data_IF_022776925669
#
_entry.id   IF_022776925669
#
_cell.length_a   1.000
_cell.length_b   1.000
_cell.length_c   1.000
_cell.angle_alpha   90.00
_cell.angle_beta   90.00
_cell.angle_gamma   90.00
#
_symmetry.space_group_name_H-M   'P 1'
#
loop_
_entity.id
_entity.type
_entity.pdbx_description
1 polymer ?
#
# COMPACT_ATOMS: atom_id res chain seq x y z
N UNK A 1 33.87 38.91 14.05
CA UNK A 1 34.33 39.65 12.81
C UNK A 1 33.14 38.78 11.80
N UNK A 2 32.36 39.59 11.51
CA UNK A 2 30.57 38.84 10.40
C UNK A 2 31.30 38.72 9.22
N UNK A 3 31.49 37.32 8.85
CA UNK A 3 31.08 36.64 7.07
C UNK A 3 29.62 36.77 7.28
N UNK A 4 28.63 37.54 6.43
CA UNK A 4 27.93 36.83 6.17
C UNK A 4 28.01 35.62 4.72
N UNK A 5 27.18 34.98 4.20
CA UNK A 5 27.24 34.26 2.99
C UNK A 5 25.80 34.13 2.49
N UNK A 6 25.13 35.45 1.48
CA UNK A 6 24.36 35.37 0.73
C UNK A 6 24.25 34.27 -0.51
N UNK A 7 23.50 33.66 -1.07
CA UNK A 7 23.50 33.19 -2.39
C UNK A 7 21.76 33.62 -2.48
N UNK A 8 21.24 34.28 -3.37
CA UNK A 8 20.79 34.49 -3.63
C UNK A 8 20.71 34.63 -5.55
N UNK A 9 19.61 33.75 -5.88
CA UNK A 9 18.60 33.95 -7.25
C UNK A 9 19.92 34.22 -9.00
N UNK A 10 19.08 33.45 -9.54
CA UNK A 10 18.64 34.00 -10.89
C UNK A 10 17.88 32.94 -12.10
N UNK A 11 16.57 33.07 -11.94
CA UNK A 11 16.13 33.71 -13.03
C UNK A 11 16.15 32.65 -14.34
N UNK A 12 14.64 32.68 -14.74
CA UNK A 12 13.80 32.36 -16.10
C UNK A 12 14.68 32.11 -17.15
N UNK A 13 13.62 31.45 -18.48
CA UNK A 13 12.94 30.97 -19.44
C UNK A 13 12.77 30.22 -20.09
N UNK A 14 11.64 29.40 -20.35
CA UNK A 14 10.36 29.92 -21.59
C UNK A 14 11.16 28.45 -22.56
N UNK A 15 10.14 27.93 -23.01
CA UNK A 15 10.27 27.20 -24.37
C UNK A 15 8.74 26.29 -24.29
N UNK A 16 7.43 26.70 -25.00
CA UNK A 16 6.22 26.28 -25.47
C UNK A 16 6.57 25.32 -26.30
N UNK A 17 6.11 23.94 -26.90
CA UNK A 17 6.29 23.67 -27.64
C UNK A 17 4.76 22.24 -28.12
N UNK A 18 3.67 23.33 -28.65
CA UNK A 18 2.69 22.59 -28.96
C UNK A 18 2.78 22.20 -29.96
N UNK A 19 2.55 21.01 -30.32
CA UNK A 19 1.81 20.32 -32.05
C UNK A 19 0.72 19.38 -31.84
N UNK A 20 0.08 20.03 -32.51
CA UNK A 20 -1.42 19.13 -32.71
C UNK A 20 -1.05 18.72 -34.17
N UNK A 21 -1.46 17.15 -34.17
CA UNK A 21 -1.85 16.21 -35.23
C UNK A 21 -3.17 16.19 -35.45
N UNK A 22 -3.78 16.59 -36.66
CA UNK A 22 -5.03 16.46 -37.21
C UNK A 22 -5.25 15.41 -37.42
N UNK A 23 -6.89 15.37 -37.13
CA UNK A 23 -7.76 14.64 -37.40
C UNK A 23 -8.37 14.79 -39.30
N UNK A 24 -7.66 13.75 -39.83
CA UNK A 24 -8.47 13.27 -41.07
C UNK A 24 -9.60 12.83 -41.33
N UNK A 25 -10.94 13.45 -41.78
CA UNK A 25 -12.00 13.11 -41.90
C UNK A 25 -12.53 13.27 -43.67
N UNK A 26 -12.49 12.54 -44.22
CA UNK A 26 -13.28 12.27 -45.48
C UNK A 26 -13.99 11.23 -46.08
N UNK A 27 -15.39 11.60 -47.14
CA UNK A 27 -16.42 10.99 -46.74
C UNK A 27 -17.06 10.04 -48.17
N UNK A 28 -18.08 9.45 -47.91
CA UNK A 28 -19.50 8.67 -48.80
C UNK A 28 -19.22 8.91 -50.03
N UNK A 29 -19.83 8.06 -50.85
CA UNK A 29 -20.48 7.73 -52.18
C UNK A 29 -21.16 6.30 -51.75
N UNK A 30 -22.56 6.03 -51.67
CA UNK A 30 -23.97 6.07 -52.96
C UNK A 30 -24.32 5.41 -53.73
N UNK A 31 -25.21 4.66 -53.88
CA UNK A 31 -26.16 3.99 -54.89
C UNK A 31 -26.09 2.62 -54.49
N UNK A 32 -27.68 1.80 -54.17
CA UNK A 32 -29.07 1.92 -54.96
C UNK A 32 -28.82 0.38 -56.42
N UNK A 33 -29.52 -0.24 -56.10
CA UNK A 33 -31.13 -0.38 -55.83
C UNK A 33 -31.34 -2.10 -55.80
N UNK A 34 -32.51 -2.24 -55.33
CA UNK A 34 -33.23 -3.45 -55.84
C UNK A 34 -34.44 -3.93 -55.17
N UNK A 35 -35.73 -4.26 -56.18
CA UNK A 35 -36.96 -4.49 -56.01
C UNK A 35 -37.33 -5.58 -55.55
N UNK A 36 -38.61 -5.72 -53.95
CA UNK A 36 -39.64 -6.88 -53.78
C UNK A 36 -40.12 -7.62 -55.03
N UNK A 37 -41.29 -8.27 -54.58
CA UNK A 37 -41.72 -9.34 -53.81
C UNK A 37 -42.62 -10.32 -54.69
N UNK A 38 -42.74 -11.46 -53.87
CA UNK A 38 -44.30 -12.33 -54.55
C UNK A 38 -44.13 -13.66 -53.60
N UNK A 39 -45.37 -14.16 -53.30
CA UNK A 39 -45.57 -15.56 -52.60
C UNK A 39 -45.81 -17.19 -53.09
N UNK A 40 -45.44 -17.63 -51.79
CA UNK A 40 -45.92 -19.16 -51.99
C UNK A 40 -46.38 -19.41 -50.60
N UNK A 41 -47.92 -19.67 -49.70
CA UNK A 41 -48.18 -20.82 -48.85
C UNK A 41 -48.33 -22.50 -49.25
N UNK A 42 -47.65 -23.01 -48.07
CA UNK A 42 -48.67 -24.46 -47.79
C UNK A 42 -48.09 -24.85 -46.42
N UNK A 43 -49.08 -25.50 -45.77
CA UNK A 43 -49.30 -25.63 -44.55
C UNK A 43 -48.19 -27.26 -44.03
N UNK A 44 -47.93 -26.70 -42.92
CA UNK A 44 -47.62 -28.19 -42.03
C UNK A 44 -46.74 -29.38 -42.21
N UNK A 45 -46.54 -30.17 -41.24
CA UNK A 45 -46.48 -30.12 -39.52
C UNK A 45 -45.06 -29.75 -38.58
N UNK A 46 -45.87 -29.23 -37.30
CA UNK A 46 -44.95 -29.78 -36.29
C UNK A 46 -43.51 -30.42 -36.12
N UNK A 47 -42.95 -29.18 -35.76
CA UNK A 47 -41.55 -29.12 -35.19
C UNK A 47 -41.31 -28.27 -34.22
N UNK A 48 -41.67 -28.90 -32.91
CA UNK A 48 -41.16 -28.15 -31.48
C UNK A 48 -39.30 -27.49 -31.97
N UNK A 49 -38.79 -26.44 -31.56
CA UNK A 49 -37.57 -26.69 -31.15
C UNK A 49 -37.23 -26.54 -29.86
N UNK A 50 -37.04 -28.02 -29.49
CA UNK A 50 -36.52 -27.97 -27.97
C UNK A 50 -35.49 -27.24 -28.06
N UNK A 51 -35.77 -25.83 -27.31
CA UNK A 51 -34.38 -25.22 -26.86
C UNK A 51 -34.73 -25.55 -25.34
N UNK A 52 -33.80 -26.65 -25.37
CA UNK A 52 -32.75 -26.55 -24.40
C UNK A 52 -31.05 -26.24 -24.85
N UNK A 53 -31.23 -25.13 -24.59
CA UNK A 53 -29.87 -24.30 -24.03
C UNK A 53 -29.67 -25.23 -23.68
N UNK A 54 -28.89 -26.25 -23.19
CA UNK A 54 -27.99 -27.06 -22.06
C UNK A 54 -26.82 -25.60 -22.24
N UNK A 55 -27.06 -24.67 -21.21
CA UNK A 55 -25.88 -23.43 -20.71
C UNK A 55 -24.51 -24.57 -20.33
N UNK A 56 -23.73 -24.87 -20.99
CA UNK A 56 -22.66 -25.59 -20.46
C UNK A 56 -22.07 -24.77 -19.10
N UNK A 57 -22.42 -25.05 -18.07
CA UNK A 57 -22.49 -24.55 -17.20
C UNK A 57 -21.00 -24.50 -17.00
N UNK A 58 -19.94 -23.13 -16.93
CA UNK A 58 -18.49 -23.28 -16.54
C UNK A 58 -18.34 -24.11 -15.31
N UNK A 59 -17.09 -24.96 -15.49
CA UNK A 59 -16.51 -25.79 -14.35
C UNK A 59 -16.42 -24.32 -13.17
N UNK A 60 -16.24 -23.16 -13.42
CA UNK A 60 -16.23 -22.03 -12.10
C UNK A 60 -17.38 -21.91 -11.70
N UNK A 61 -18.50 -22.00 -12.39
CA UNK A 61 -19.93 -21.40 -12.11
C UNK A 61 -20.60 -22.70 -10.92
N UNK A 62 -19.67 -24.05 -11.21
CA UNK A 62 -20.02 -25.23 -10.63
C UNK A 62 -19.89 -25.21 -8.78
N UNK A 63 -18.45 -24.49 -8.98
CA UNK A 63 -17.55 -24.51 -7.96
C UNK A 63 -18.27 -23.12 -6.83
N UNK A 64 -18.19 -22.35 -7.40
CA UNK A 64 -19.21 -21.21 -7.09
C UNK A 64 -20.34 -21.27 -6.31
N UNK A 65 -20.85 -22.21 -7.07
CA UNK A 65 -22.90 -22.43 -6.55
C UNK A 65 -22.04 -23.48 -5.35
N UNK A 66 -21.69 -24.46 -5.33
CA UNK A 66 -21.01 -25.33 -4.25
C UNK A 66 -20.79 -24.81 -3.04
N UNK A 67 -19.45 -23.99 -2.63
CA UNK A 67 -18.78 -23.05 -1.66
C UNK A 67 -20.57 -22.26 -1.38
N UNK A 68 -21.05 -21.29 -2.31
CA UNK A 68 -22.48 -20.86 -1.57
C UNK A 68 -23.29 -22.03 -0.53
N UNK A 69 -23.92 -23.17 -1.29
CA UNK A 69 -24.63 -23.80 -0.64
C UNK A 69 -24.00 -24.34 0.95
N UNK A 70 -22.69 -25.07 0.41
CA UNK A 70 -22.01 -25.56 1.99
C UNK A 70 -21.74 -23.59 3.06
N UNK A 71 -21.75 -22.59 2.15
CA UNK A 71 -21.79 -21.45 3.82
C UNK A 71 -23.14 -21.53 4.09
N UNK A 72 -24.12 -21.49 3.36
CA UNK A 72 -25.57 -21.47 3.87
C UNK A 72 -25.91 -22.22 4.57
N UNK A 73 -25.71 -23.84 4.59
CA UNK A 73 -25.62 -24.74 5.10
C UNK A 73 -25.00 -24.66 7.05
N UNK A 74 -24.08 -24.25 6.72
CA UNK A 74 -22.97 -23.77 7.76
C UNK A 74 -24.13 -22.51 8.72
N UNK A 75 -24.26 -21.77 8.36
CA UNK A 75 -25.17 -20.70 8.69
C UNK A 75 -26.99 -20.86 8.99
N UNK A 76 -27.34 -21.98 8.41
CA UNK A 76 -28.21 -22.57 8.77
C UNK A 76 -28.82 -23.69 9.40
N UNK A 77 -27.27 -24.41 9.99
CA UNK A 77 -27.64 -25.70 10.80
C UNK A 77 -27.85 -25.18 12.26
N UNK A 78 -28.50 -24.69 12.80
CA UNK A 78 -28.83 -24.48 14.04
C UNK A 78 -27.40 -24.96 15.06
N UNK A 79 -26.44 -25.15 14.95
CA UNK A 79 -25.49 -25.70 15.44
C UNK A 79 -24.39 -24.10 15.74
N UNK A 80 -23.61 -24.39 16.65
CA UNK A 80 -22.47 -23.25 16.95
C UNK A 80 -21.55 -23.49 15.68
N UNK A 81 -21.27 -22.29 14.95
CA UNK A 81 -20.79 -21.74 13.83
C UNK A 81 -18.88 -22.65 13.81
N UNK A 82 -18.34 -23.31 13.06
CA UNK A 82 -17.10 -24.02 13.02
C UNK A 82 -16.49 -22.36 12.22
N UNK A 83 -15.54 -21.56 13.36
CA UNK A 83 -15.10 -20.32 12.19
C UNK A 83 -14.27 -20.57 11.49
N UNK A 84 -13.24 -21.80 11.76
CA UNK A 84 -12.05 -22.23 10.82
C UNK A 84 -12.54 -22.46 9.41
N UNK A 85 -13.91 -23.89 9.33
CA UNK A 85 -14.33 -23.82 8.31
C UNK A 85 -15.08 -23.22 7.53
N UNK A 86 -15.96 -21.93 8.19
CA UNK A 86 -16.52 -20.96 8.00
C UNK A 86 -15.28 -19.77 7.33
N UNK A 87 -14.72 -19.48 7.50
CA UNK A 87 -13.59 -18.53 7.07
C UNK A 87 -12.96 -19.02 5.59
N UNK A 88 -12.83 -20.38 5.82
CA UNK A 88 -12.34 -21.06 4.85
C UNK A 88 -12.54 -21.30 3.78
N UNK A 89 -14.45 -21.29 3.81
CA UNK A 89 -15.10 -21.63 2.60
C UNK A 89 -15.58 -19.95 2.13
N UNK A 90 -14.92 -19.42 3.22
CA UNK A 90 -15.47 -17.63 2.92
C UNK A 90 -14.37 -17.37 1.47
N UNK A 91 -13.04 -17.19 1.89
CA UNK A 91 -11.89 -17.40 1.40
C UNK A 91 -11.80 -18.09 -0.21
N UNK A 92 -12.18 -19.32 0.12
CA UNK A 92 -12.31 -19.83 -1.61
C UNK A 92 -13.09 -19.14 -2.45
N UNK A 93 -14.62 -18.80 -2.01
CA UNK A 93 -15.36 -17.75 -2.10
C UNK A 93 -14.91 -16.20 -2.69
N UNK A 94 -14.31 -16.32 -1.96
CA UNK A 94 -13.82 -14.74 -2.14
C UNK A 94 -12.94 -14.89 -3.29
N UNK A 95 -12.19 -15.75 -3.78
CA UNK A 95 -11.17 -16.45 -4.91
C UNK A 95 -12.13 -15.94 -6.28
N UNK A 96 -13.37 -16.36 -6.12
CA UNK A 96 -14.08 -16.71 -7.48
C UNK A 96 -15.56 -15.49 -7.34
N UNK A 97 -16.09 -14.90 -6.19
CA UNK A 97 -16.81 -14.33 -6.44
C UNK A 97 -17.09 -13.42 -5.15
N UNK A 98 -16.57 -12.28 -4.96
CA UNK A 98 -15.52 -11.58 -3.79
C UNK A 98 -17.23 -10.89 -3.33
N UNK A 99 -18.17 -10.27 -4.31
CA UNK A 99 -19.03 -10.17 -4.14
C UNK A 99 -20.14 -10.41 -3.53
N UNK A 100 -20.22 -12.02 -3.83
CA UNK A 100 -20.91 -13.27 -3.29
C UNK A 100 -20.28 -13.06 -1.53
N UNK A 101 -18.61 -13.49 -1.67
CA UNK A 101 -18.22 -13.77 -0.08
C UNK A 101 -18.71 -12.81 0.81
N UNK A 102 -18.44 -11.11 0.10
CA UNK A 102 -18.95 -9.92 0.99
C UNK A 102 -20.09 -9.79 1.13
N UNK A 103 -21.60 -10.26 0.82
CA UNK A 103 -22.67 -10.67 1.30
C UNK A 103 -23.19 -11.55 2.36
N UNK A 104 -22.74 -12.58 2.41
CA UNK A 104 -22.62 -13.85 3.15
C UNK A 104 -21.56 -13.28 4.97
N UNK A 105 -20.68 -12.37 4.27
CA UNK A 105 -19.86 -11.66 5.54
C UNK A 105 -20.77 -10.75 6.21
N UNK A 106 -21.16 -9.80 5.55
CA UNK A 106 -21.91 -9.10 6.08
C UNK A 106 -23.23 -8.96 6.83
N UNK A 107 -24.02 -10.20 5.83
CA UNK A 107 -25.23 -10.86 6.69
C UNK A 107 -25.12 -11.54 8.31
N UNK A 108 -23.62 -11.90 8.62
CA UNK A 108 -23.13 -11.89 10.22
C UNK A 108 -23.36 -11.18 11.30
N UNK A 109 -24.47 -11.69 12.03
CA UNK A 109 -24.65 -10.72 13.07
C UNK A 109 -23.11 -10.64 13.61
N UNK A 110 -23.35 -8.85 14.33
CA UNK A 110 -22.04 -7.76 14.66
C UNK A 110 -21.30 -8.97 16.21
N UNK A 111 -19.76 -9.62 15.76
CA UNK A 111 -18.72 -10.28 16.74
C UNK A 111 -18.02 -10.75 16.33
N UNK A 112 -17.04 -11.41 16.85
CA UNK A 112 -15.98 -12.18 16.17
C UNK A 112 -15.87 -13.21 15.24
N UNK A 113 -16.75 -13.97 14.89
CA UNK A 113 -17.06 -14.17 13.52
C UNK A 113 -17.38 -13.53 12.75
N UNK A 114 -17.76 -12.28 12.47
CA UNK A 114 -18.37 -11.27 11.70
C UNK A 114 -17.01 -10.36 11.30
N UNK A 115 -16.19 -10.36 12.42
CA UNK A 115 -14.79 -8.99 12.18
C UNK A 115 -13.61 -10.13 11.75
N UNK A 116 -13.51 -11.48 11.64
CA UNK A 116 -12.52 -12.54 11.36
C UNK A 116 -12.71 -12.65 9.76
N UNK A 117 -14.11 -12.93 9.30
CA UNK A 117 -14.50 -12.96 7.87
C UNK A 117 -14.43 -11.33 7.30
N UNK A 118 -14.83 -10.46 7.77
CA UNK A 118 -14.20 -9.64 7.44
C UNK A 118 -12.94 -9.20 6.86
N UNK A 119 -12.04 -9.23 7.78
CA UNK A 119 -10.43 -9.19 8.03
C UNK A 119 -9.76 -10.52 6.38
N UNK A 120 -10.55 -11.70 6.93
CA UNK A 120 -9.71 -12.59 5.83
C UNK A 120 -10.57 -12.08 4.21
N UNK A 121 -11.58 -12.05 4.30
CA UNK A 121 -12.32 -11.19 2.43
C UNK A 121 -11.56 -9.98 2.35
N UNK A 122 -11.15 -9.48 2.94
CA UNK A 122 -10.49 -7.89 2.65
C UNK A 122 -8.93 -8.38 2.04
N UNK A 123 -8.66 -9.35 2.68
CA UNK A 123 -7.20 -9.62 2.19
C UNK A 123 -7.52 -10.75 0.97
N UNK A 124 -7.75 -11.81 1.28
CA UNK A 124 -8.42 -12.18 -0.59
C UNK A 124 -8.78 -11.26 -1.33
N UNK A 125 -9.70 -9.89 -0.97
CA UNK A 125 -10.12 -9.39 -2.62
C UNK A 125 -9.32 -8.20 -2.91
N UNK A 126 -8.41 -8.35 -1.96
CA UNK A 126 -7.08 -7.00 -2.65
C UNK A 126 -6.02 -7.87 -3.46
N UNK A 127 -6.01 -9.37 -2.87
CA UNK A 127 -5.05 -9.74 -3.69
C UNK A 127 -5.50 -10.05 -4.78
N UNK A 128 -6.88 -10.11 -5.23
CA UNK A 128 -7.30 -10.58 -6.73
C UNK A 128 -7.71 -9.00 -7.59
N UNK A 129 -8.78 -7.74 -6.94
CA UNK A 129 -8.46 -7.06 -7.33
C UNK A 129 -8.50 -6.13 -5.61
N UNK A 130 -7.59 -5.51 -6.01
CA UNK A 130 -7.99 -3.85 -5.28
C UNK A 130 -8.33 -2.65 -4.96
N UNK A 131 -8.79 -2.75 -6.25
CA UNK A 131 -9.89 -1.55 -6.18
C UNK A 131 -11.13 -1.61 -5.98
N UNK A 132 -11.42 -2.80 -6.38
CA UNK A 132 -12.94 -3.44 -5.90
C UNK A 132 -13.14 -3.72 -4.43
N UNK A 133 -11.88 -4.37 -3.72
CA UNK A 133 -11.86 -4.31 -2.84
C UNK A 133 -12.10 -3.25 -1.69
N UNK A 134 -11.27 -2.19 -2.25
CA UNK A 134 -11.12 -0.79 -1.50
C UNK A 134 -12.95 0.15 -1.86
N UNK A 135 -13.00 -0.47 -2.80
CA UNK A 135 -14.85 0.13 -3.17
C UNK A 135 -15.57 -0.24 -2.15
N UNK A 136 -15.96 -1.93 -2.20
CA UNK A 136 -16.33 -2.58 -1.04
C UNK A 136 -16.24 -2.03 0.46
N UNK A 137 -14.85 -2.21 0.95
CA UNK A 137 -14.54 -1.40 1.97
C UNK A 137 -14.97 -0.22 2.24
N UNK A 138 -15.32 0.36 1.58
CA UNK A 138 -14.99 2.20 1.83
C UNK A 138 -16.99 2.10 2.17
N UNK A 139 -17.59 1.46 1.02
CA UNK A 139 -18.96 1.01 1.69
C UNK A 139 -19.61 0.34 2.32
N UNK A 140 -18.66 -0.27 3.31
CA UNK A 140 -18.99 -0.47 4.82
C UNK A 140 -20.18 0.13 5.95
N UNK A 141 -21.27 0.01 5.99
CA UNK A 141 -21.79 1.04 6.85
C UNK A 141 -21.78 1.52 8.50
N UNK A 142 -20.52 0.22 8.96
CA UNK A 142 -19.93 0.69 10.10
C UNK A 142 -18.42 1.25 10.11
N UNK A 143 -18.53 2.22 10.82
CA UNK A 143 -16.72 2.65 10.63
C UNK A 143 -15.89 1.92 11.20
N UNK A 144 -15.99 1.74 12.06
CA UNK A 144 -14.72 0.79 12.60
C UNK A 144 -14.20 -0.27 11.99
N UNK A 145 -15.49 -1.23 11.25
CA UNK A 145 -15.28 -2.07 9.76
C UNK A 145 -15.26 -1.50 8.87
N UNK A 146 -15.10 -0.71 8.43
CA UNK A 146 -15.00 0.02 7.17
C UNK A 146 -13.41 0.28 6.93
N UNK A 147 -13.32 1.38 8.14
CA UNK A 147 -11.47 1.44 8.67
C UNK A 147 -10.75 -0.18 8.53
N UNK A 148 -10.93 -0.45 9.49
CA UNK A 148 -10.49 -2.14 9.71
C UNK A 148 -9.95 -2.58 8.59
N UNK A 149 -11.20 -2.68 7.65
CA UNK A 149 -10.80 -3.78 5.76
C UNK A 149 -10.54 -2.67 5.59
N UNK A 150 -10.10 -1.38 5.26
CA UNK A 150 -9.29 -0.50 3.88
C UNK A 150 -7.54 -0.40 4.58
N UNK A 151 -7.16 -1.03 6.13
CA UNK A 151 -6.23 -0.81 6.69
C UNK A 151 -6.00 -2.26 6.17
N UNK A 152 -6.75 -3.78 6.35
CA UNK A 152 -6.28 -4.88 6.22
C UNK A 152 -6.25 -4.53 4.56
N UNK A 153 -6.63 -3.95 3.37
CA UNK A 153 -6.64 -4.10 2.25
C UNK A 153 -5.38 -3.04 1.57
N UNK A 154 -5.00 -2.06 2.57
CA UNK A 154 -3.89 -1.32 2.83
C UNK A 154 -2.31 -2.20 2.89
N UNK A 155 -2.78 -2.58 3.93
CA UNK A 155 -1.37 -4.02 4.40
C UNK A 155 -0.97 -4.87 3.06
N UNK A 156 -2.14 -5.54 2.96
CA UNK A 156 -1.62 -6.41 1.85
C UNK A 156 -1.27 -6.09 0.48
N UNK A 157 -2.24 -4.61 -0.29
CA UNK A 157 -1.67 -3.59 -1.55
C UNK A 157 -0.23 -3.72 -0.78
N UNK A 158 0.20 -3.21 0.24
CA UNK A 158 1.58 -3.10 0.54
C UNK A 158 3.03 -3.78 0.50
N UNK A 159 2.43 -5.33 0.34
CA UNK A 159 3.54 -6.05 -0.35
C UNK A 159 3.58 -6.48 -1.29
N UNK A 160 2.77 -5.70 -2.60
CA UNK A 160 3.11 -5.80 -4.01
C UNK A 160 3.31 -4.14 -4.79
N UNK A 161 2.90 -3.65 -3.95
CA UNK A 161 3.08 -2.20 -4.49
C UNK A 161 2.66 -1.03 -3.42
N UNK A 162 4.03 -0.77 -2.55
CA UNK A 162 3.29 0.28 -1.35
C UNK A 162 3.42 1.79 -2.15
N UNK A 163 3.62 1.91 -3.07
CA UNK A 163 3.27 3.31 -3.46
C UNK A 163 1.41 3.44 -3.43
N UNK A 164 1.23 2.76 -4.24
CA UNK A 164 -0.13 2.61 -4.44
C UNK A 164 -1.07 2.14 -2.83
N UNK A 165 -0.37 1.30 -1.73
CA UNK A 165 -0.98 1.46 -0.50
C UNK A 165 -1.24 2.33 0.20
N UNK A 166 0.03 3.48 -0.06
CA UNK A 166 0.54 4.63 0.31
C UNK A 166 -0.58 5.54 0.17
N UNK A 167 -1.07 5.95 -0.75
CA UNK A 167 -2.28 6.82 -1.65
C UNK A 167 -3.52 6.17 -1.47
N UNK A 168 -3.86 4.81 -0.86
CA UNK A 168 -5.07 4.44 -0.80
C UNK A 168 -5.17 4.73 0.75
N UNK A 169 -4.31 5.01 1.55
CA UNK A 169 -4.05 5.01 3.01
C UNK A 169 -4.26 6.65 3.17
N UNK A 170 -3.34 7.66 2.51
CA UNK A 170 -4.15 8.61 2.32
C UNK A 170 -5.38 9.53 1.91
N UNK A 171 -6.02 8.61 1.18
CA UNK A 171 -7.27 8.91 0.28
C UNK A 171 -8.40 8.80 1.59
N UNK A 172 -8.16 7.63 1.94
CA UNK A 172 -8.90 7.30 3.36
C UNK A 172 -8.53 7.96 4.46
N UNK A 173 -7.43 8.78 4.92
CA UNK A 173 -6.97 8.88 6.19
C UNK A 173 -6.72 8.08 7.11
N UNK A 174 -6.57 7.08 6.80
CA UNK A 174 -5.82 5.95 7.60
C UNK A 174 -4.37 6.14 8.11
N UNK A 175 -4.51 6.31 9.64
CA UNK A 175 -3.72 7.02 10.41
C UNK A 175 -3.45 8.37 10.93
N UNK A 176 -4.75 8.74 10.95
CA UNK A 176 -5.45 10.47 11.01
C UNK A 176 -5.42 10.11 12.85
N UNK A 177 -5.78 8.44 13.27
CA UNK A 177 -5.93 8.63 14.81
C UNK A 177 -5.47 7.32 15.28
N UNK A 178 -4.52 7.09 16.06
CA UNK A 178 -3.09 6.89 15.97
C UNK A 178 -2.78 5.60 15.43
N UNK A 179 -1.99 5.66 14.13
CA UNK A 179 -1.60 4.66 13.25
C UNK A 179 -0.24 4.17 12.83
N UNK A 180 -0.01 2.86 12.77
CA UNK A 180 1.30 2.42 12.70
C UNK A 180 1.78 2.06 11.20
N UNK A 181 0.32 2.00 10.60
CA UNK A 181 -0.34 1.86 9.41
C UNK A 181 0.45 2.87 8.24
N UNK A 182 0.58 4.00 7.97
CA UNK A 182 2.12 4.89 7.10
C UNK A 182 2.90 4.49 7.57
N UNK A 183 3.96 4.35 8.69
CA UNK A 183 5.18 4.08 8.97
C UNK A 183 5.31 2.95 8.48
N UNK A 184 4.75 1.88 8.55
CA UNK A 184 5.17 0.71 7.79
C UNK A 184 4.42 0.70 6.35
N UNK A 185 3.92 1.20 5.76
CA UNK A 185 3.20 1.41 4.55
C UNK A 185 5.26 1.93 3.61
N UNK A 186 5.46 3.41 4.44
CA UNK A 186 6.45 4.14 4.05
C UNK A 186 7.82 3.14 4.26
N UNK A 187 8.08 2.24 5.16
CA UNK A 187 9.19 1.32 5.43
C UNK A 187 9.03 0.68 4.35
N UNK A 188 8.03 -0.21 4.04
CA UNK A 188 8.16 -1.03 2.73
C UNK A 188 8.25 -0.45 1.66
N UNK A 189 7.90 0.98 1.49
CA UNK A 189 8.14 1.38 -0.02
C UNK A 189 9.67 1.92 -0.52
N UNK A 190 10.19 2.09 1.25
CA UNK A 190 11.57 2.27 1.02
C UNK A 190 12.84 1.18 1.00
N UNK A 191 12.35 -0.18 1.04
CA UNK A 191 12.86 -1.33 0.98
C UNK A 191 12.29 -1.65 -0.76
N UNK A 192 11.83 -0.75 -1.25
CA UNK A 192 11.56 -1.10 -2.83
C UNK A 192 12.14 -0.16 -3.78
N UNK A 193 11.78 0.75 -3.24
CA UNK A 193 12.01 2.30 -4.24
C UNK A 193 12.36 3.44 -3.32
N UNK A 194 13.47 3.76 -2.00
CA UNK A 194 13.97 4.18 -1.34
C UNK A 194 13.88 5.87 -1.88
N UNK A 195 14.50 6.08 -3.23
CA UNK A 195 14.15 7.63 -3.52
C UNK A 195 12.64 8.00 -4.03
N UNK A 196 11.81 7.20 -4.62
CA UNK A 196 10.19 7.44 -4.63
C UNK A 196 9.26 7.59 -3.32
N UNK A 197 9.45 6.90 -2.38
CA UNK A 197 9.63 7.20 -0.92
C UNK A 197 9.80 8.39 -0.12
N UNK A 198 11.04 8.66 -0.21
CA UNK A 198 11.85 10.02 0.20
C UNK A 198 10.80 11.17 -0.58
N UNK A 199 10.81 11.28 -2.02
CA UNK A 199 10.22 12.19 -2.57
C UNK A 199 9.15 12.26 -2.36
N UNK A 200 7.95 11.07 -2.07
CA UNK A 200 6.35 11.27 -1.10
C UNK A 200 6.53 12.23 0.10
N UNK A 201 7.84 11.74 1.14
CA UNK A 201 7.44 12.08 2.25
C UNK A 201 7.66 13.60 2.20
N UNK A 202 8.94 14.11 1.59
CA UNK A 202 9.08 14.87 1.44
C UNK A 202 8.10 16.25 1.10
N UNK A 203 7.13 15.69 0.00
CA UNK A 203 6.22 16.54 -0.34
C UNK A 203 5.13 16.61 0.65
N UNK A 204 4.88 16.21 1.74
CA UNK A 204 3.90 16.14 3.04
C UNK A 204 4.13 17.52 3.65
N UNK A 205 3.33 18.23 4.24
CA UNK A 205 3.23 19.60 5.30
C UNK A 205 4.39 18.98 6.32
N UNK A 206 5.13 20.31 6.78
CA UNK A 206 6.38 19.97 7.70
C UNK A 206 5.61 19.97 8.95
N UNK A 207 5.91 19.43 9.75
CA UNK A 207 5.55 18.45 11.19
C UNK A 207 5.75 17.06 11.56
N UNK A 208 5.54 16.80 12.91
CA UNK A 208 5.72 15.30 13.46
C UNK A 208 5.51 14.41 12.57
N UNK A 209 4.44 14.37 11.74
CA UNK A 209 3.88 13.12 11.33
C UNK A 209 5.03 12.40 10.30
N UNK A 210 5.68 14.18 9.10
CA UNK A 210 6.68 13.84 8.48
C UNK A 210 7.92 13.78 8.78
N UNK A 211 8.22 14.07 10.14
CA UNK A 211 9.08 13.74 10.72
C UNK A 211 9.75 12.40 11.45
N UNK A 212 8.53 11.75 11.81
CA UNK A 212 8.79 9.78 11.95
C UNK A 212 8.53 9.59 10.68
N UNK A 213 7.90 9.66 9.72
CA UNK A 213 8.71 9.26 8.34
C UNK A 213 9.89 9.74 7.74
N UNK A 214 10.36 10.66 7.99
CA UNK A 214 11.62 11.00 7.51
C UNK A 214 12.47 9.75 8.66
N UNK A 215 12.72 9.83 9.92
CA UNK A 215 13.18 9.05 10.39
C UNK A 215 12.97 7.47 10.32
N UNK A 216 11.70 7.12 9.80
CA UNK A 216 11.68 5.90 9.52
C UNK A 216 12.43 5.19 8.13
N UNK A 217 12.50 6.44 7.68
CA UNK A 217 13.10 6.34 6.19
C UNK A 217 15.04 6.41 6.59
N UNK A 218 15.26 7.12 7.83
CA UNK A 218 16.93 7.00 7.53
C UNK A 218 17.40 5.81 8.38
N UNK A 219 16.03 5.12 9.16
CA UNK A 219 16.73 3.73 9.66
C UNK A 219 16.36 2.51 8.45
N UNK A 220 15.66 2.89 7.64
CA UNK A 220 15.57 1.87 6.21
C UNK A 220 17.02 2.37 5.80
N UNK A 221 17.96 3.15 5.38
CA UNK A 221 18.41 3.51 4.74
C UNK A 221 19.89 3.52 5.51
N UNK A 222 19.82 3.26 6.93
CA UNK A 222 21.16 2.88 7.88
C UNK A 222 21.43 2.02 7.68
N UNK A 223 20.70 1.05 7.31
CA UNK A 223 21.40 -0.49 7.11
C UNK A 223 22.54 -0.64 6.42
N UNK A 224 22.22 0.45 4.94
CA UNK A 224 23.55 0.51 3.95
C UNK A 224 24.14 1.51 3.55
N UNK A 225 23.53 2.62 3.77
CA UNK A 225 23.86 4.35 3.44
C UNK A 225 23.95 4.77 4.77
N UNK A 226 24.30 5.18 5.96
CA UNK A 226 24.54 5.34 7.10
C UNK A 226 24.82 6.82 7.19
N UNK A 227 25.85 7.57 6.55
CA UNK A 227 26.00 8.99 5.84
C UNK A 227 24.77 9.26 5.77
N UNK A 228 24.15 8.89 4.34
CA UNK A 228 23.47 9.21 3.56
C UNK A 228 21.83 9.59 4.27
N UNK A 229 21.84 8.01 4.99
CA UNK A 229 21.00 7.92 6.23
C UNK A 229 20.91 9.71 7.09
N UNK A 230 21.62 9.60 7.72
CA UNK A 230 22.57 10.87 8.68
C UNK A 230 22.14 12.32 7.94
N UNK A 231 22.56 12.23 6.58
CA UNK A 231 21.97 13.64 5.78
C UNK A 231 20.77 13.84 5.47
N UNK A 232 20.34 13.05 5.42
CA UNK A 232 18.52 12.65 4.88
C UNK A 232 17.86 13.65 6.90
N UNK A 233 18.55 12.79 8.11
CA UNK A 233 17.62 13.37 9.19
C UNK A 233 18.31 15.22 9.64
N UNK A 234 19.39 15.35 9.17
CA UNK A 234 19.79 17.16 9.24
C UNK A 234 19.15 17.64 8.12
N UNK A 235 18.87 17.19 6.84
CA UNK A 235 18.69 17.98 5.94
C UNK A 235 16.90 18.86 6.26
N UNK A 236 16.59 17.46 6.73
CA UNK A 236 14.87 17.33 6.58
C UNK A 236 14.12 17.57 7.73
N UNK A 237 14.79 17.07 9.01
CA UNK A 237 13.84 17.48 10.13
C UNK A 237 14.97 18.68 11.00
N UNK A 238 14.12 19.87 11.68
CA UNK A 238 14.89 21.22 11.92
C UNK A 238 15.47 20.54 13.35
N UNK A 239 16.33 21.50 13.75
CA UNK A 239 17.52 21.51 14.66
C UNK A 239 16.74 21.64 16.13
N UNK A 240 17.02 20.63 16.26
CA UNK A 240 16.18 20.35 18.15
C UNK A 240 16.35 18.84 18.44
N UNK A 241 15.99 18.33 19.64
CA UNK A 241 15.72 17.31 20.39
C UNK A 241 15.53 16.05 19.40
N UNK A 242 14.72 16.05 18.47
CA UNK A 242 14.00 15.08 17.50
C UNK A 242 15.12 14.63 16.53
N UNK A 243 15.20 15.58 16.04
CA UNK A 243 16.62 15.53 15.00
C UNK A 243 17.93 15.20 15.73
N UNK A 244 18.46 15.28 16.95
CA UNK A 244 19.55 14.81 17.84
C UNK A 244 19.29 13.06 17.81
N UNK A 245 18.30 13.08 18.13
CA UNK A 245 17.74 11.42 18.44
C UNK A 245 17.65 11.03 17.98
N UNK A 246 17.51 11.59 16.29
CA UNK A 246 17.26 10.65 15.02
C UNK A 246 18.62 9.95 14.63
N UNK A 247 19.83 11.34 14.45
CA UNK A 247 20.85 11.36 14.40
C UNK A 247 21.68 9.92 15.24
N UNK A 248 21.71 10.40 16.44
CA UNK A 248 22.45 9.28 17.66
C UNK A 248 21.50 7.66 17.11
N UNK A 249 20.34 7.38 16.68
CA UNK A 249 19.79 6.61 16.38
C UNK A 249 20.54 5.93 15.11
N UNK A 250 20.96 6.38 13.64
CA UNK A 250 21.56 6.27 12.71
C UNK A 250 23.30 6.25 13.11
N UNK A 251 23.64 6.65 13.78
CA UNK A 251 25.09 6.94 14.66
C UNK A 251 25.31 5.43 15.77
N UNK A 252 24.27 4.93 16.68
CA UNK A 252 24.03 4.02 16.93
C UNK A 252 24.40 2.33 16.11
N UNK A 253 23.11 2.54 15.39
CA UNK A 253 23.14 1.31 14.23
C UNK A 253 24.56 1.35 13.24
N UNK A 254 25.39 2.40 13.03
CA UNK A 254 26.54 2.60 12.24
C UNK A 254 27.49 1.80 13.10
N UNK A 255 27.47 2.67 14.34
CA UNK A 255 28.96 2.26 14.74
C UNK A 255 28.95 0.74 14.88
N UNK A 256 27.69 0.30 15.79
CA UNK A 256 28.00 -1.21 15.66
C UNK A 256 28.54 -1.94 14.84
N UNK A 257 28.75 -1.85 13.55
CA UNK A 257 29.23 -2.12 12.31
C UNK A 257 30.25 -1.43 12.28
N UNK A 258 30.55 -0.55 12.21
CA UNK A 258 31.69 0.56 11.55
C UNK A 258 32.02 1.56 12.54
N UNK A 259 32.37 1.56 13.56
CA UNK A 259 32.58 2.32 14.49
C UNK A 259 33.61 3.76 14.13
N UNK A 260 34.50 3.27 13.06
CA UNK A 260 35.22 3.83 12.66
C UNK A 260 34.62 5.16 11.33
N UNK A 261 34.17 4.45 10.49
CA UNK A 261 33.47 5.35 9.80
C UNK A 261 32.07 6.59 10.26
N UNK A 262 31.46 5.86 11.55
CA UNK A 262 30.73 6.47 12.33
C UNK A 262 31.47 7.70 12.97
N UNK A 263 32.81 7.53 13.90
CA UNK A 263 33.35 8.47 14.59
C UNK A 263 33.92 9.20 13.29
N UNK A 264 34.10 9.21 12.13
CA UNK A 264 34.67 9.94 11.15
C UNK A 264 33.73 10.92 10.55
N UNK A 265 32.51 10.52 10.02
CA UNK A 265 31.13 11.17 10.24
C UNK A 265 31.04 11.67 10.75
N UNK A 266 30.64 12.23 12.60
CA UNK A 266 30.81 12.34 13.63
C UNK A 266 31.68 13.84 13.35
N UNK A 267 32.90 13.64 12.98
CA UNK A 267 34.02 14.77 13.18
C UNK A 267 33.64 15.83 12.30
N UNK A 268 32.94 15.13 11.10
CA UNK A 268 32.35 16.02 9.82
C UNK A 268 31.29 17.70 10.81
N UNK A 269 30.67 17.09 11.47
CA UNK A 269 29.72 18.09 12.49
C UNK A 269 30.49 19.22 12.67
N UNK A 270 29.71 20.57 12.90
CA UNK A 270 30.30 21.64 13.65
C UNK A 270 30.04 21.13 15.01
N UNK A 271 30.90 22.28 15.21
CA UNK A 271 30.80 22.22 16.93
C UNK A 271 29.31 22.58 17.83
N UNK A 272 29.11 21.95 18.75
CA UNK A 272 27.90 22.11 19.41
C UNK A 272 26.90 20.99 19.96
N UNK A 273 25.87 21.61 20.53
CA UNK A 273 25.21 20.53 21.16
C UNK A 273 25.05 18.86 19.99
N UNK A 274 24.52 19.06 18.82
CA UNK A 274 24.82 17.60 18.23
C UNK A 274 25.87 16.65 18.09
N UNK A 275 26.77 17.40 17.79
CA UNK A 275 28.45 16.67 18.07
C UNK A 275 28.46 16.04 18.87
N UNK A 276 28.31 17.11 20.33
CA UNK A 276 28.69 16.80 21.51
C UNK A 276 27.95 15.16 21.65
N UNK A 277 26.94 15.55 21.92
CA UNK A 277 25.97 14.20 22.11
C UNK A 277 26.52 12.88 21.23
N UNK A 278 26.83 12.99 19.90
CA UNK A 278 27.39 12.35 19.10
C UNK A 278 28.75 11.47 19.30
N UNK A 279 29.32 12.35 19.93
CA UNK A 279 30.47 12.07 20.56
C UNK A 279 30.57 10.81 21.11
N UNK A 280 29.25 11.56 22.69
CA UNK A 280 29.43 10.81 24.11
C UNK A 280 28.72 9.43 23.41
N UNK A 281 27.57 9.71 22.40
CA UNK A 281 27.02 8.28 21.88
C UNK A 281 28.41 7.30 21.73
N UNK A 282 29.12 7.32 20.74
CA UNK A 282 30.11 6.68 20.24
C UNK A 282 31.67 5.87 21.14
N UNK A 283 31.22 7.60 22.35
CA UNK A 283 32.17 6.44 23.62
C UNK A 283 31.66 5.62 24.53
N UNK A 284 30.57 6.03 24.73
CA UNK A 284 29.50 5.14 25.62
C UNK A 284 29.58 3.87 24.41
N UNK A 285 29.35 3.31 23.51
CA UNK A 285 29.44 2.25 23.02
C UNK A 285 30.36 1.42 22.74
N UNK A 286 31.31 2.67 22.53
CA UNK A 286 33.26 1.72 22.95
C UNK A 286 33.48 1.04 24.16
N UNK A 287 32.85 2.03 25.30
CA UNK A 287 33.12 1.44 26.55
C UNK A 287 32.14 0.20 27.21
N UNK A 288 31.03 -0.35 26.33
CA UNK A 288 30.71 -1.13 26.44
C UNK A 288 30.67 -3.10 25.79
N UNK A 289 31.39 -2.23 24.53
CA UNK A 289 31.94 -3.39 23.93
C UNK A 289 32.62 -4.49 24.60
N UNK A 290 31.93 -5.83 24.43
CA UNK A 290 33.27 -6.93 25.40
C UNK A 290 34.23 -7.60 24.32
N UNK A 291 35.27 -7.19 25.13
CA UNK A 291 36.48 -8.32 24.54
C UNK A 291 37.31 -8.15 23.03
N UNK A 292 37.75 -6.73 22.57
CA UNK A 292 38.84 -6.65 22.19
C UNK A 292 40.05 -6.73 23.04
N UNK A 293 40.31 -7.15 24.36
CA UNK A 293 41.60 -7.15 25.12
C UNK A 293 41.70 -8.23 25.51
N UNK A 294 42.92 -9.14 24.71
CA UNK A 294 42.91 -10.20 24.97
C UNK A 294 43.56 -11.36 23.94
N UNK A 295 44.34 -10.52 22.70
CA UNK A 295 45.50 -11.16 21.92
C UNK A 295 46.17 -10.32 21.95
N UNK A 296 47.67 -10.62 22.26
CA UNK A 296 48.88 -9.86 22.65
C UNK A 296 49.61 -11.53 23.11
N UNK A 297 49.88 -11.62 21.84
CA UNK A 297 51.10 -12.88 22.77
C UNK A 297 52.79 -12.60 22.56
#
# INVERSE_FOLDING_TARGET
MNRKLLFSGFCLISGICLLLVQRSKEPSAVMSAGRNPGPHTRHHPSSQPLSRTSEVRSPGDGRRSALIREIDAILSSGEPIDSERFSSLLVQLAAIDPTAAARHAEALASGPLRQEALQKLSQAWACKDPADAETWAAGLADESERQSALENICLQVGQENAERAVKVAEKHQLGNNPGPVMETLVQQWAGHDFPAAVAWVKSKPAGERREQMIMRLAIVQAATLPSEAGRLVVEEIPEGPVQTEAVISVIHQWGLRDMAGARDWVGLFPEGPLRERAEAELTGMASFAPGQEGQSD
#
